data_IF_535762221116
#
_entry.id   IF_535762221116
#
_cell.length_a   1.000
_cell.length_b   1.000
_cell.length_c   1.000
_cell.angle_alpha   90.00
_cell.angle_beta   90.00
_cell.angle_gamma   90.00
#
_symmetry.space_group_name_H-M   'P 1'
#
loop_
_entity.id
_entity.type
_entity.pdbx_description
1 polymer ?
#
# COMPACT_ATOMS: atom_id res chain seq x y z
N UNK A 1 67.27 46.37 -34.27
CA UNK A 1 65.88 46.89 -33.24
C UNK A 1 64.91 46.78 -34.31
N UNK A 2 64.19 46.00 -34.25
CA UNK A 2 63.77 44.93 -33.79
C UNK A 2 62.58 44.41 -34.78
N UNK A 3 62.23 43.09 -35.20
CA UNK A 3 61.31 42.07 -35.63
C UNK A 3 60.00 42.58 -35.90
N UNK A 4 59.79 41.32 -37.51
CA UNK A 4 58.77 40.51 -38.04
C UNK A 4 57.24 40.07 -36.97
N UNK A 5 56.73 40.47 -37.30
CA UNK A 5 55.86 39.35 -36.89
C UNK A 5 54.09 39.34 -38.01
N UNK A 6 54.07 38.93 -38.85
CA UNK A 6 52.93 38.94 -39.13
C UNK A 6 52.22 37.65 -39.03
N UNK A 7 50.65 37.48 -38.58
CA UNK A 7 50.06 36.45 -38.24
C UNK A 7 48.19 37.23 -38.23
N UNK A 8 47.84 37.21 -39.21
CA UNK A 8 46.53 35.97 -39.06
C UNK A 8 45.99 35.46 -37.82
N UNK A 9 44.48 35.70 -37.64
CA UNK A 9 43.93 34.66 -36.72
C UNK A 9 42.21 35.53 -36.65
N UNK A 10 41.29 35.18 -36.93
CA UNK A 10 40.14 34.70 -36.37
C UNK A 10 39.05 35.47 -37.12
N UNK A 11 37.72 35.22 -38.07
CA UNK A 11 36.54 35.24 -38.34
C UNK A 11 35.70 35.12 -37.12
N UNK A 12 34.63 36.35 -37.48
CA UNK A 12 33.82 36.55 -36.37
C UNK A 12 32.66 35.58 -36.76
N UNK A 13 32.26 34.56 -36.75
CA UNK A 13 31.39 33.79 -36.73
C UNK A 13 31.78 32.50 -35.50
N UNK A 14 32.06 32.44 -34.21
CA UNK A 14 31.72 31.73 -33.43
C UNK A 14 31.32 32.07 -31.72
N UNK A 15 30.32 32.93 -31.74
CA UNK A 15 29.61 33.47 -30.95
C UNK A 15 28.94 31.98 -30.23
N UNK A 16 29.87 30.88 -29.36
CA UNK A 16 29.40 29.66 -29.06
C UNK A 16 28.18 30.08 -28.66
N UNK A 17 26.79 29.65 -28.53
CA UNK A 17 25.95 29.64 -27.55
C UNK A 17 26.63 28.57 -26.42
N UNK A 18 26.22 29.54 -25.08
CA UNK A 18 26.60 28.34 -24.29
C UNK A 18 26.51 26.52 -24.45
N UNK A 19 27.22 25.98 -23.62
CA UNK A 19 27.10 24.10 -23.81
C UNK A 19 25.93 24.00 -23.23
N UNK A 20 24.71 23.64 -23.42
CA UNK A 20 23.54 22.95 -23.04
C UNK A 20 24.22 22.20 -22.07
N UNK A 21 24.04 22.43 -21.16
CA UNK A 21 24.85 21.40 -19.99
C UNK A 21 24.18 19.97 -20.37
N UNK A 22 24.89 18.79 -20.64
CA UNK A 22 24.12 17.88 -21.21
C UNK A 22 23.43 16.95 -19.95
N UNK A 23 22.96 17.56 -18.89
CA UNK A 23 21.91 17.34 -18.06
C UNK A 23 20.78 17.51 -18.39
N UNK A 24 20.09 17.82 -19.33
CA UNK A 24 18.34 17.87 -19.55
C UNK A 24 18.07 16.96 -20.42
N UNK A 25 18.45 15.63 -20.34
CA UNK A 25 17.42 14.85 -20.67
C UNK A 25 17.35 13.76 -19.86
N UNK A 26 17.70 13.51 -18.25
CA UNK A 26 17.00 12.45 -17.46
C UNK A 26 15.45 12.65 -17.59
N UNK A 27 14.86 11.52 -18.50
CA UNK A 27 13.60 11.13 -18.58
C UNK A 27 13.70 10.60 -17.15
N UNK A 28 12.69 11.03 -16.21
CA UNK A 28 12.34 10.71 -15.14
C UNK A 28 11.91 9.48 -14.72
N UNK A 29 12.72 8.61 -14.42
CA UNK A 29 12.96 7.10 -14.85
C UNK A 29 12.10 6.66 -13.19
N UNK A 30 10.41 6.38 -13.34
CA UNK A 30 9.51 5.78 -12.68
C UNK A 30 9.36 4.47 -12.47
N UNK A 31 10.10 3.78 -12.12
CA UNK A 31 9.95 1.90 -11.91
C UNK A 31 8.42 1.65 -10.95
N UNK A 32 7.68 2.55 -10.43
CA UNK A 32 6.26 2.42 -10.09
C UNK A 32 5.16 2.38 -11.08
N UNK A 33 5.94 3.30 -12.30
CA UNK A 33 5.00 3.52 -13.33
C UNK A 33 5.47 2.34 -14.61
N UNK A 34 6.39 1.90 -14.76
CA UNK A 34 6.44 0.42 -15.33
C UNK A 34 6.23 -1.06 -14.67
N UNK A 35 6.32 -0.96 -13.03
CA UNK A 35 6.07 -2.02 -12.77
C UNK A 35 3.94 -2.07 -12.91
N UNK A 36 3.55 -0.97 -12.60
CA UNK A 36 2.18 -0.70 -12.76
C UNK A 36 1.61 -0.97 -13.64
N UNK A 37 2.16 -0.50 -15.10
CA UNK A 37 2.23 -0.66 -16.44
C UNK A 37 2.02 -2.17 -16.80
N UNK A 38 3.36 -3.01 -16.35
CA UNK A 38 3.25 -4.64 -16.89
C UNK A 38 2.38 -4.90 -16.39
N UNK A 39 2.01 -4.53 -14.82
CA UNK A 39 0.40 -5.87 -13.48
C UNK A 39 -0.73 -5.05 -14.61
N UNK A 40 -0.97 -4.24 -15.21
CA UNK A 40 -1.82 -3.60 -15.53
C UNK A 40 -1.99 -4.57 -17.50
N UNK A 41 -1.04 -5.09 -17.98
CA UNK A 41 -0.92 -5.33 -18.93
C UNK A 41 -0.79 -7.10 -19.08
N UNK A 42 -0.27 -7.64 -17.82
CA UNK A 42 -0.41 -8.91 -17.45
C UNK A 42 -1.69 -9.59 -16.81
N UNK A 43 -1.97 -10.49 -16.79
CA UNK A 43 -2.97 -11.60 -15.67
C UNK A 43 -2.35 -12.63 -14.77
N UNK A 44 -0.67 -12.12 -15.19
CA UNK A 44 -0.20 -12.82 -14.38
C UNK A 44 -0.08 -12.49 -12.79
N UNK A 45 -0.49 -13.52 -11.73
CA UNK A 45 -0.72 -13.22 -10.49
C UNK A 45 0.85 -13.37 -9.70
N UNK A 46 1.57 -14.17 -9.95
CA UNK A 46 2.59 -14.60 -9.48
C UNK A 46 3.56 -13.58 -9.25
N UNK A 47 4.40 -13.15 -8.20
CA UNK A 47 5.61 -11.77 -8.06
C UNK A 47 7.10 -12.14 -8.89
N UNK A 48 6.85 -13.52 -8.82
CA UNK A 48 8.51 -14.03 -9.53
C UNK A 48 8.42 -13.87 -10.92
N UNK A 49 6.98 -14.12 -11.47
CA UNK A 49 6.39 -14.02 -13.17
C UNK A 49 6.65 -12.81 -13.26
N UNK A 50 6.11 -11.60 -12.66
CA UNK A 50 5.83 -10.19 -12.67
C UNK A 50 7.35 -9.56 -12.65
N UNK A 51 7.99 -9.83 -11.67
CA UNK A 51 9.37 -9.87 -11.59
C UNK A 51 9.93 -9.81 -12.37
N UNK A 52 9.95 -10.92 -13.34
CA UNK A 52 11.08 -11.36 -14.33
C UNK A 52 10.69 -10.66 -15.59
N UNK A 53 9.05 -10.19 -15.59
CA UNK A 53 8.24 -9.48 -16.65
C UNK A 53 9.02 -8.10 -17.28
N UNK A 54 8.88 -7.53 -15.28
CA UNK A 54 9.52 -6.18 -15.59
C UNK A 54 10.81 -6.26 -15.63
N UNK A 55 11.76 -6.78 -15.48
CA UNK A 55 13.54 -6.63 -16.09
C UNK A 55 13.12 -7.06 -17.65
N UNK A 56 12.47 -7.93 -18.01
CA UNK A 56 12.47 -7.83 -19.43
C UNK A 56 12.21 -6.81 -20.62
N UNK A 57 11.55 -5.64 -19.38
CA UNK A 57 10.66 -4.77 -19.81
C UNK A 57 11.83 -3.65 -19.91
N UNK A 58 12.95 -3.65 -18.59
CA UNK A 58 13.36 -2.35 -18.31
C UNK A 58 14.96 -2.33 -19.35
N UNK A 59 15.19 -1.37 -19.51
CA UNK A 59 16.23 -1.22 -20.51
C UNK A 59 17.78 -1.25 -19.85
N UNK A 60 18.52 -2.30 -20.42
CA UNK A 60 20.17 -2.43 -19.14
C UNK A 60 20.54 -1.49 -18.88
N UNK A 61 20.16 0.14 -19.14
CA UNK A 61 21.23 1.42 -19.25
C UNK A 61 20.65 1.75 -17.25
N UNK A 62 19.51 1.27 -17.16
CA UNK A 62 18.31 1.59 -16.15
C UNK A 62 18.29 0.95 -14.92
N UNK A 63 19.45 0.18 -14.78
CA UNK A 63 19.57 -1.27 -13.88
C UNK A 63 19.86 -0.68 -12.79
N UNK A 64 20.66 0.03 -12.79
CA UNK A 64 21.09 0.63 -11.66
C UNK A 64 20.39 1.48 -11.25
N UNK A 65 19.56 2.82 -11.54
CA UNK A 65 18.67 3.44 -11.17
C UNK A 65 17.35 2.82 -10.32
N UNK A 66 17.00 1.14 -11.36
CA UNK A 66 15.93 0.95 -10.61
C UNK A 66 16.30 0.07 -9.52
N UNK A 67 17.46 0.07 -9.44
CA UNK A 67 17.62 -0.76 -8.04
C UNK A 67 18.25 -0.03 -6.73
N UNK A 68 18.48 1.11 -7.43
CA UNK A 68 19.01 2.36 -6.72
C UNK A 68 17.30 3.18 -5.86
N UNK A 69 16.55 2.83 -6.60
CA UNK A 69 14.95 3.07 -5.94
C UNK A 69 14.61 1.83 -4.90
N UNK A 70 14.85 0.71 -5.49
CA UNK A 70 13.89 -0.38 -4.58
C UNK A 70 14.77 -0.73 -3.48
N UNK A 71 16.05 -0.31 -3.50
CA UNK A 71 16.62 -0.72 -2.19
C UNK A 71 16.45 -0.59 -0.82
N UNK A 72 16.06 0.75 -0.53
CA UNK A 72 15.85 1.57 0.55
C UNK A 72 14.47 0.78 1.13
N UNK A 73 13.42 0.54 0.52
CA UNK A 73 12.09 -0.15 0.60
C UNK A 73 12.60 -1.94 0.97
N UNK A 74 13.43 -2.43 0.47
CA UNK A 74 13.86 -3.54 0.45
C UNK A 74 14.42 -3.78 2.41
N UNK A 75 15.19 -2.87 2.31
CA UNK A 75 16.14 -3.09 3.65
C UNK A 75 15.22 -2.79 4.72
N UNK A 76 14.19 -1.79 4.71
CA UNK A 76 13.11 -1.18 5.53
C UNK A 76 12.55 -2.52 5.81
N UNK A 77 12.03 -3.37 4.65
CA UNK A 77 11.25 -4.32 4.97
C UNK A 77 11.60 -5.89 5.96
N UNK A 78 13.21 -6.21 5.40
CA UNK A 78 13.82 -6.57 5.77
C UNK A 78 14.10 -6.60 7.61
N UNK A 79 14.51 -4.97 8.06
CA UNK A 79 14.83 -5.26 9.27
C UNK A 79 13.61 -4.72 10.19
N UNK A 80 12.28 -4.90 9.64
CA UNK A 80 10.88 -4.88 9.69
C UNK A 80 10.95 -6.15 10.76
N UNK A 81 11.18 -7.40 9.64
CA UNK A 81 10.72 -8.26 9.87
C UNK A 81 11.65 -9.04 11.23
N UNK A 82 12.94 -8.71 10.82
CA UNK A 82 13.65 -8.74 12.18
C UNK A 82 13.34 -8.26 13.48
N UNK A 83 12.36 -7.14 13.24
CA UNK A 83 12.37 -6.54 14.47
C UNK A 83 10.79 -7.41 14.78
N UNK A 84 10.19 -7.84 14.24
CA UNK A 84 8.94 -8.80 14.32
C UNK A 84 9.40 -10.07 14.82
N UNK A 85 10.50 -11.18 14.36
CA UNK A 85 10.63 -11.90 14.49
C UNK A 85 11.59 -11.83 16.17
N UNK A 86 12.59 -10.99 16.23
CA UNK A 86 13.16 -10.42 18.01
C UNK A 86 11.98 -10.27 18.98
N UNK A 87 10.70 -9.40 18.43
CA UNK A 87 9.92 -9.63 19.38
C UNK A 87 9.17 -10.77 19.71
N UNK A 88 9.12 -11.77 18.97
CA UNK A 88 8.05 -13.35 18.91
C UNK A 88 8.72 -13.79 20.49
N UNK A 89 7.74 -13.38 21.42
CA UNK A 89 8.01 -14.53 22.77
C UNK A 89 8.70 -15.91 22.44
N UNK A 90 9.58 -16.53 22.28
CA UNK A 90 9.67 -17.92 22.30
C UNK A 90 8.61 -18.45 23.29
N UNK A 91 7.86 -19.46 22.93
CA UNK A 91 7.45 -19.75 23.55
C UNK A 91 7.70 -21.20 24.67
N UNK A 92 8.34 -20.23 26.08
CA UNK A 92 8.22 -21.15 26.93
C UNK A 92 7.57 -21.98 27.29
N UNK A 93 7.42 -23.19 26.69
CA UNK A 93 6.53 -24.32 27.73
C UNK A 93 7.03 -24.54 28.77
N UNK A 94 6.23 -23.62 29.39
CA UNK A 94 6.47 -23.67 30.82
C UNK A 94 5.40 -25.77 30.81
N UNK A 95 6.18 -26.57 31.73
CA UNK A 95 5.18 -27.56 31.42
C UNK A 95 3.90 -27.31 32.96
N UNK A 96 2.32 -27.08 32.54
CA UNK A 96 1.79 -26.74 33.31
C UNK A 96 1.60 -28.17 34.74
N UNK A 97 1.72 -27.17 35.68
CA UNK A 97 1.84 -28.02 37.03
C UNK A 97 0.59 -28.98 37.27
N UNK A 98 0.96 -30.19 37.00
CA UNK A 98 -0.09 -31.01 36.99
C UNK A 98 -1.05 -30.61 38.27
N UNK A 99 -1.95 -30.12 38.51
CA UNK A 99 -3.03 -29.71 39.57
C UNK A 99 -3.66 -30.86 40.23
N UNK A 100 -3.32 -31.58 41.49
CA UNK A 100 -4.19 -32.21 42.06
C UNK A 100 -5.32 -32.46 42.19
N UNK A 101 -6.42 -33.10 41.41
CA UNK A 101 -8.02 -32.52 41.62
C UNK A 101 -8.39 -32.66 42.91
N UNK A 102 -8.68 -31.56 43.38
CA UNK A 102 -9.18 -31.05 44.69
C UNK A 102 -10.34 -30.57 44.99
N UNK A 103 -11.48 -31.61 44.80
CA UNK A 103 -12.60 -31.36 45.48
C UNK A 103 -13.47 -30.04 45.84
N UNK A 104 -14.73 -29.62 44.95
CA UNK A 104 -15.78 -29.22 45.02
C UNK A 104 -15.97 -28.00 45.84
N UNK A 105 -15.55 -26.61 45.05
CA UNK A 105 -15.78 -25.36 45.49
C UNK A 105 -17.15 -24.94 45.27
N UNK A 106 -18.36 -25.47 45.94
CA UNK A 106 -19.55 -24.70 45.31
C UNK A 106 -19.60 -23.35 45.29
N UNK A 107 -19.13 -22.45 45.38
CA UNK A 107 -18.80 -20.81 45.17
C UNK A 107 -19.28 -20.65 44.07
N UNK A 108 -20.07 -19.49 43.78
CA UNK A 108 -20.39 -18.31 42.56
C UNK A 108 -18.95 -18.01 41.96
N UNK A 109 -18.41 -18.74 41.25
CA UNK A 109 -16.91 -17.91 40.61
C UNK A 109 -17.55 -16.10 40.23
N UNK A 110 -16.58 -15.71 40.64
CA UNK A 110 -16.77 -14.38 40.24
C UNK A 110 -15.84 -14.13 39.52
N UNK A 111 -16.62 -13.64 37.86
CA UNK A 111 -15.55 -13.65 36.71
C UNK A 111 -14.63 -12.90 36.95
N UNK A 112 -13.25 -14.23 36.85
CA UNK A 112 -11.70 -13.80 36.97
C UNK A 112 -11.75 -13.18 35.72
N UNK A 113 -11.66 -11.47 35.71
CA UNK A 113 -11.26 -10.75 34.85
C UNK A 113 -10.02 -10.69 34.50
N UNK A 114 -9.57 -11.78 33.45
CA UNK A 114 -8.22 -11.97 33.23
C UNK A 114 -7.43 -10.74 32.87
N UNK A 115 -6.61 -10.49 33.97
CA UNK A 115 -5.22 -9.50 34.13
C UNK A 115 -4.34 -9.31 32.78
N UNK A 116 -4.47 -10.16 32.72
CA UNK A 116 -3.50 -10.99 31.09
C UNK A 116 -4.53 -9.93 29.84
N UNK A 117 -5.79 -9.88 30.12
CA UNK A 117 -6.72 -9.23 29.21
C UNK A 117 -6.73 -7.50 29.02
N UNK A 118 -6.80 -7.44 30.64
CA UNK A 118 -6.68 -5.98 30.94
C UNK A 118 -5.33 -5.27 30.85
N UNK A 119 -4.11 -6.13 30.50
CA UNK A 119 -3.04 -5.75 30.46
C UNK A 119 -2.40 -5.41 28.78
N UNK A 120 -3.54 -6.16 27.97
CA UNK A 120 -3.59 -6.36 26.63
C UNK A 120 -4.56 -5.25 26.04
N UNK A 121 -5.44 -5.09 26.68
CA UNK A 121 -6.20 -4.10 26.47
C UNK A 121 -5.55 -2.36 26.65
N UNK A 122 -4.98 -2.60 27.97
CA UNK A 122 -3.99 -1.08 28.43
C UNK A 122 -3.16 -0.78 27.10
N UNK A 123 -2.39 -1.87 26.84
CA UNK A 123 -1.04 -1.97 25.71
C UNK A 123 -2.18 -1.48 24.96
N UNK A 124 -3.12 -2.09 24.16
CA UNK A 124 -3.93 -1.69 23.03
C UNK A 124 -4.15 -0.59 22.87
N UNK A 125 -4.38 -0.15 24.34
CA UNK A 125 -5.08 1.34 24.16
C UNK A 125 -4.14 2.51 24.16
N UNK A 126 -3.02 2.25 24.55
CA UNK A 126 -1.77 2.95 24.56
C UNK A 126 -1.27 3.23 22.98
N UNK A 127 -1.26 2.00 22.36
CA UNK A 127 -0.94 2.00 20.91
C UNK A 127 -2.15 2.84 20.12
N UNK A 128 -3.25 2.78 19.97
CA UNK A 128 -3.84 3.22 19.44
C UNK A 128 -4.40 4.56 19.48
N UNK A 129 -4.03 4.96 20.77
CA UNK A 129 -3.88 6.82 20.96
C UNK A 129 -2.64 7.37 19.93
N UNK A 130 -1.24 6.26 19.83
CA UNK A 130 -0.58 7.20 18.68
C UNK A 130 -0.48 6.46 17.60
N UNK A 131 -1.98 6.32 17.19
CA UNK A 131 -2.24 6.06 15.82
C UNK A 131 -2.85 7.63 15.29
N UNK A 132 -2.17 7.41 14.05
CA UNK A 132 -2.77 8.55 13.15
C UNK A 132 -4.04 8.31 12.44
N UNK A 133 -5.04 9.12 12.71
CA UNK A 133 -5.97 9.37 11.70
C UNK A 133 -6.45 10.37 11.17
N UNK A 134 -7.28 10.34 9.94
CA UNK A 134 -7.84 11.00 8.87
C UNK A 134 -8.49 12.01 9.64
N UNK A 135 -8.87 13.05 9.64
CA UNK A 135 -10.06 14.42 10.37
C UNK A 135 -10.27 15.13 9.57
N UNK A 136 -11.04 15.29 9.03
CA UNK A 136 -12.14 16.44 8.08
C UNK A 136 -11.25 16.11 6.57
N UNK A 137 -11.46 17.08 6.30
CA UNK A 137 -11.09 17.13 4.23
C UNK A 137 -10.07 18.26 3.92
N UNK A 138 -9.55 18.49 5.16
CA UNK A 138 -8.18 19.36 5.25
C UNK A 138 -6.85 18.60 4.72
N UNK A 139 -5.86 19.14 3.89
CA UNK A 139 -4.70 18.30 3.37
C UNK A 139 -3.92 18.00 4.53
N UNK A 140 -3.89 18.94 5.79
CA UNK A 140 -3.36 18.50 7.11
C UNK A 140 -4.09 17.84 8.39
N UNK A 141 -5.19 17.10 7.59
CA UNK A 141 -5.78 16.25 8.45
C UNK A 141 -5.69 15.25 9.04
N UNK A 142 -4.41 14.86 9.40
CA UNK A 142 -3.77 13.99 9.93
C UNK A 142 -3.78 14.06 11.80
N UNK A 143 -4.52 13.67 12.29
CA UNK A 143 -4.30 13.64 13.82
C UNK A 143 -4.03 12.39 14.24
N UNK A 144 -2.84 12.78 15.87
CA UNK A 144 -2.96 10.97 16.57
C UNK A 144 -4.31 11.45 17.19
N UNK A 145 -5.06 10.09 17.49
CA UNK A 145 -5.84 9.83 18.32
C UNK A 145 -6.20 10.59 19.74
N UNK A 146 -4.94 10.42 20.73
CA UNK A 146 -4.48 11.35 21.96
C UNK A 146 -5.07 12.62 21.70
N UNK A 147 -5.03 13.29 20.02
CA UNK A 147 -5.09 14.81 20.11
C UNK A 147 -6.37 15.21 19.76
N UNK A 148 -7.26 14.24 19.52
CA UNK A 148 -8.42 14.39 18.68
C UNK A 148 -9.69 14.60 19.59
N UNK A 149 -10.31 15.92 19.31
CA UNK A 149 -11.26 16.92 19.57
C UNK A 149 -13.01 16.18 19.69
N UNK A 150 -14.04 16.44 20.09
CA UNK A 150 -14.95 15.42 19.94
C UNK A 150 -15.46 15.68 18.15
N UNK A 151 -15.25 17.30 18.17
CA UNK A 151 -15.60 17.49 16.51
C UNK A 151 -14.64 16.69 15.49
N UNK A 152 -13.48 16.36 15.87
CA UNK A 152 -12.35 15.58 14.84
C UNK A 152 -12.98 13.91 14.95
N UNK A 153 -13.41 13.19 16.33
CA UNK A 153 -13.90 12.21 16.30
C UNK A 153 -15.03 12.30 15.39
N UNK A 154 -16.27 13.11 15.47
CA UNK A 154 -17.51 13.29 14.66
C UNK A 154 -17.28 13.35 13.17
N UNK A 155 -16.48 14.01 12.58
CA UNK A 155 -15.43 13.66 11.21
C UNK A 155 -15.28 12.52 10.73
N UNK A 156 -14.35 11.72 11.67
CA UNK A 156 -14.01 10.50 11.68
C UNK A 156 -14.70 9.55 11.33
N UNK A 157 -16.11 9.48 12.27
CA UNK A 157 -16.91 9.06 12.13
C UNK A 157 -17.89 9.20 10.85
N UNK A 158 -18.02 10.21 10.35
CA UNK A 158 -18.69 10.74 9.05
C UNK A 158 -18.15 9.86 8.01
N UNK A 159 -16.82 10.03 7.96
CA UNK A 159 -16.09 9.75 6.82
C UNK A 159 -15.81 8.22 6.88
N UNK A 160 -15.97 7.29 8.39
CA UNK A 160 -15.64 5.69 8.27
C UNK A 160 -17.33 5.62 8.00
N UNK A 161 -18.11 5.51 8.26
CA UNK A 161 -19.38 5.59 7.40
C UNK A 161 -20.05 5.83 6.15
N UNK A 162 -19.42 6.65 5.67
CA UNK A 162 -19.66 6.80 4.12
C UNK A 162 -18.35 6.11 3.43
N UNK A 163 -17.04 5.39 4.12
CA UNK A 163 -16.33 3.97 3.32
C UNK A 163 -16.96 3.35 3.59
N UNK A 164 -18.08 2.88 4.76
CA UNK A 164 -18.23 1.51 5.28
C UNK A 164 -19.66 1.21 3.95
N UNK A 165 -20.32 2.59 3.76
CA UNK A 165 -21.38 2.50 3.04
C UNK A 165 -21.07 2.78 1.66
N UNK A 166 -19.87 2.86 1.07
CA UNK A 166 -19.16 2.26 -0.35
C UNK A 166 -19.05 1.35 -0.66
N UNK A 167 -18.20 0.61 0.64
CA UNK A 167 -17.70 -0.98 0.67
C UNK A 167 -19.05 -1.83 1.19
N UNK A 168 -20.01 -1.26 1.12
CA UNK A 168 -21.19 -2.17 1.19
C UNK A 168 -22.08 -2.43 -0.45
N UNK A 169 -22.07 -0.83 -0.95
CA UNK A 169 -22.33 -1.04 -1.93
C UNK A 169 -21.17 -1.82 -3.15
N UNK A 170 -20.00 -1.82 -3.28
CA UNK A 170 -19.40 -2.68 -3.74
C UNK A 170 -19.93 -4.22 -3.57
N UNK A 171 -19.65 -4.28 -2.44
CA UNK A 171 -20.02 -6.25 -1.66
C UNK A 171 -21.23 -6.11 -2.57
N UNK A 172 -22.66 -5.40 -2.76
CA UNK A 172 -24.08 -5.78 -3.49
C UNK A 172 -23.73 -5.69 -5.11
N UNK A 173 -22.75 -4.87 -5.31
CA UNK A 173 -21.94 -5.17 -7.00
C UNK A 173 -21.48 -6.65 -7.00
N UNK A 174 -20.63 -6.38 -5.92
CA UNK A 174 -19.66 -8.74 -6.50
C UNK A 174 -21.01 -9.51 -6.42
N UNK A 175 -22.03 -9.45 -5.39
CA UNK A 175 -23.07 -10.35 -5.50
C UNK A 175 -24.05 -10.28 -6.63
N UNK A 176 -23.91 -9.03 -7.31
CA UNK A 176 -25.07 -8.76 -8.64
C UNK A 176 -23.92 -9.71 -9.51
N UNK A 177 -22.87 -9.29 -9.85
CA UNK A 177 -21.86 -10.06 -10.41
C UNK A 177 -21.41 -11.45 -10.63
N UNK A 178 -21.86 -11.95 -9.31
CA UNK A 178 -21.83 -13.39 -9.04
C UNK A 178 -23.12 -13.93 -9.37
N UNK A 179 -24.07 -13.84 -9.35
CA UNK A 179 -25.84 -13.99 -10.06
C UNK A 179 -25.29 -13.86 -11.40
N UNK A 180 -25.02 -12.98 -12.21
CA UNK A 180 -24.97 -12.88 -13.60
C UNK A 180 -24.20 -14.62 -13.82
N UNK A 181 -22.88 -14.22 -13.35
CA UNK A 181 -22.19 -15.73 -14.00
C UNK A 181 -22.34 -16.58 -13.21
N UNK A 182 -23.64 -17.10 -12.20
CA UNK A 182 -24.26 -18.03 -12.39
C UNK A 182 -25.68 -18.42 -13.23
N UNK A 183 -25.69 -17.87 -13.67
CA UNK A 183 -26.85 -17.34 -14.66
C UNK A 183 -26.28 -17.61 -16.04
N UNK A 184 -25.10 -17.37 -16.48
CA UNK A 184 -24.67 -17.96 -17.97
C UNK A 184 -23.87 -19.05 -17.88
N UNK A 185 -24.38 -20.28 -18.29
CA UNK A 185 -23.58 -21.57 -18.07
C UNK A 185 -22.20 -21.45 -19.13
N UNK A 186 -22.15 -20.42 -20.11
CA UNK A 186 -20.92 -20.18 -20.71
C UNK A 186 -19.80 -19.36 -20.13
N UNK A 187 -20.25 -18.35 -19.26
CA UNK A 187 -19.02 -17.38 -18.61
C UNK A 187 -18.37 -18.63 -16.96
N UNK A 188 -17.23 -18.79 -17.46
CA UNK A 188 -16.55 -18.59 -16.68
C UNK A 188 -15.38 -17.75 -15.33
N UNK A 189 -15.47 -16.78 -16.03
CA UNK A 189 -14.91 -15.45 -15.45
C UNK A 189 -16.09 -14.25 -16.09
N UNK A 190 -15.97 -13.28 -15.03
CA UNK A 190 -17.12 -12.09 -15.33
C UNK A 190 -16.41 -11.32 -17.11
N UNK A 191 -15.62 -11.58 -17.10
CA UNK A 191 -14.85 -11.13 -18.38
C UNK A 191 -15.59 -11.40 -19.52
N UNK A 192 -15.91 -12.59 -19.18
CA UNK A 192 -16.69 -13.14 -20.53
C UNK A 192 -18.52 -13.33 -20.21
N UNK A 193 -18.79 -12.31 -19.74
CA UNK A 193 -20.19 -12.62 -19.30
C UNK A 193 -20.38 -11.16 -20.80
N UNK A 194 -21.69 -11.90 -21.38
CA UNK A 194 -22.13 -10.57 -22.65
C UNK A 194 -22.42 -9.03 -21.84
N UNK A 195 -21.90 -8.33 -22.69
CA UNK A 195 -21.57 -6.69 -22.44
C UNK A 195 -22.87 -6.10 -21.75
N UNK A 196 -24.39 -6.21 -22.94
CA UNK A 196 -25.79 -6.50 -21.99
C UNK A 196 -25.48 -6.51 -20.54
N UNK A 197 -25.34 -7.78 -20.36
CA UNK A 197 -25.16 -8.23 -19.03
C UNK A 197 -24.76 -7.12 -18.00
N UNK A 198 -23.79 -7.09 -18.23
CA UNK A 198 -22.41 -6.06 -17.36
C UNK A 198 -22.97 -4.91 -17.49
N UNK A 199 -23.76 -4.03 -18.26
CA UNK A 199 -24.87 -2.81 -18.40
C UNK A 199 -25.68 -2.45 -17.35
N UNK A 200 -26.33 -3.88 -17.54
CA UNK A 200 -27.33 -3.58 -16.78
C UNK A 200 -27.05 -4.04 -15.10
N UNK A 201 -25.85 -4.68 -14.92
CA UNK A 201 -25.62 -4.33 -12.90
C UNK A 201 -25.04 -3.20 -12.76
N UNK A 202 -24.67 -2.75 -13.72
CA UNK A 202 -23.55 -1.27 -13.52
C UNK A 202 -24.70 -0.14 -13.40
N UNK A 203 -25.56 -0.55 -14.28
CA UNK A 203 -26.87 0.87 -14.43
C UNK A 203 -27.85 0.68 -12.86
N UNK A 204 -27.76 -0.39 -12.36
CA UNK A 204 -28.60 -0.28 -11.26
C UNK A 204 -28.00 0.31 -10.03
N UNK A 205 -26.62 0.03 -10.17
CA UNK A 205 -25.97 0.73 -9.17
C UNK A 205 -25.84 2.54 -9.21
N UNK A 206 -25.66 2.87 -10.76
CA UNK A 206 -25.95 4.28 -11.05
C UNK A 206 -27.68 4.80 -10.93
N UNK A 207 -28.36 4.32 -10.85
CA UNK A 207 -29.54 4.48 -10.12
C UNK A 207 -30.01 4.53 -8.53
N UNK A 208 -28.75 3.79 -7.77
CA UNK A 208 -28.85 4.22 -6.62
C UNK A 208 -28.17 4.76 -5.50
N UNK A 209 -27.02 5.05 -6.37
CA UNK A 209 -26.13 6.62 -5.64
C UNK A 209 -26.78 7.76 -5.67
#
# INVERSE_FOLDING_TARGET
MTRFGRGDDFDPLDAALPPTSPGDRVTDFDLRLIIRGTATMTSETDPQHLAATVLTALDPEHYAAALAACLPSFVTQVLGQMRMDARRPIPTVRPAPIRPASEASTAPARPVRSSKVAAIRGEMWRRRLRENIWVGAEERGRKFLADCTVGDLDAAIGLRRTLAARNLATADEYADLRAALEADPKAKVVADLPARVLASVLDREAAAA
#
